data_IF_244603979920
#
_entry.id   IF_244603979920
#
_cell.length_a   1.000
_cell.length_b   1.000
_cell.length_c   1.000
_cell.angle_alpha   90.00
_cell.angle_beta   90.00
_cell.angle_gamma   90.00
#
_symmetry.space_group_name_H-M   'P 1'
#
loop_
_entity.id
_entity.type
_entity.pdbx_description
1 polymer ?
#
# COMPACT_ATOMS: atom_id res chain seq x y z
N UNK A 1 -14.70 8.35 -6.44
CA UNK A 1 -14.19 8.17 -8.04
C UNK A 1 -13.50 6.40 -7.01
N UNK A 2 -14.49 5.90 -7.83
CA UNK A 2 -14.58 4.04 -7.41
C UNK A 2 -13.26 3.88 -8.38
N UNK A 3 -12.23 3.19 -7.63
CA UNK A 3 -11.08 2.37 -8.15
C UNK A 3 -12.01 0.99 -8.20
N UNK A 4 -11.72 0.60 -10.09
CA UNK A 4 -12.03 -1.22 -10.15
C UNK A 4 -11.03 -1.87 -9.68
N UNK A 5 -12.06 -3.42 -9.26
CA UNK A 5 -10.94 -4.06 -9.15
C UNK A 5 -9.58 -4.50 -9.62
N UNK A 6 -9.79 -4.39 -10.68
CA UNK A 6 -8.61 -4.44 -11.86
C UNK A 6 -7.92 -3.32 -11.83
N UNK A 7 -8.06 -2.06 -11.68
CA UNK A 7 -6.96 -0.78 -11.28
C UNK A 7 -6.29 -0.75 -10.07
N UNK A 8 -6.92 -1.54 -8.86
CA UNK A 8 -6.76 -2.19 -7.37
C UNK A 8 -5.20 -3.01 -7.50
N UNK A 9 -6.01 -4.32 -8.67
CA UNK A 9 -4.64 -4.72 -8.30
C UNK A 9 -3.56 -4.54 -8.94
N UNK A 10 -3.81 -4.03 -10.13
CA UNK A 10 -2.40 -2.90 -11.21
C UNK A 10 -2.14 -1.99 -9.98
N UNK A 11 -2.13 -1.29 -9.19
CA UNK A 11 -2.05 -0.70 -8.44
C UNK A 11 -0.65 -1.21 -7.37
N UNK A 12 -1.43 -2.32 -6.70
CA UNK A 12 -1.13 -3.07 -5.72
C UNK A 12 0.71 -3.62 -6.41
N UNK A 13 -0.13 -3.99 -7.35
CA UNK A 13 1.58 -4.78 -8.76
C UNK A 13 2.47 -3.50 -8.16
N UNK A 14 2.11 -2.24 -8.60
CA UNK A 14 3.55 -1.38 -9.33
C UNK A 14 3.80 -0.76 -8.00
N UNK A 15 2.62 -0.53 -6.95
CA UNK A 15 3.51 -0.17 -5.58
C UNK A 15 4.64 -1.19 -5.13
N UNK A 16 4.03 -2.84 -5.28
CA UNK A 16 5.16 -3.35 -5.22
C UNK A 16 6.84 -4.20 -5.46
N UNK A 17 6.59 -3.56 -6.99
CA UNK A 17 7.48 -3.37 -7.68
C UNK A 17 8.70 -2.55 -7.25
N UNK A 18 7.94 -1.07 -6.88
CA UNK A 18 8.53 -0.10 -5.99
C UNK A 18 8.99 -0.22 -4.36
N UNK A 19 10.29 -0.92 -4.93
CA UNK A 19 10.62 -1.29 -3.12
C UNK A 19 10.77 -0.19 -2.35
N UNK A 20 11.37 1.01 -2.92
CA UNK A 20 11.66 2.91 -2.90
C UNK A 20 10.18 3.32 -1.86
N UNK A 21 9.38 2.55 -2.09
CA UNK A 21 8.02 3.18 -0.98
C UNK A 21 7.82 2.34 0.02
N UNK A 22 8.05 0.77 -0.08
CA UNK A 22 8.10 0.21 1.37
C UNK A 22 8.67 -0.53 2.17
N UNK A 23 10.22 -0.14 1.50
CA UNK A 23 11.16 -0.90 2.12
C UNK A 23 12.50 0.33 2.92
N UNK A 24 12.31 0.06 3.97
CA UNK A 24 12.62 0.26 4.89
C UNK A 24 14.36 0.41 5.19
N UNK A 25 14.73 -0.25 4.77
CA UNK A 25 16.06 -0.56 4.59
C UNK A 25 16.80 0.27 3.78
N UNK A 26 16.18 0.84 2.89
CA UNK A 26 16.82 1.18 2.05
C UNK A 26 17.99 2.35 2.92
N UNK A 27 19.06 3.13 2.44
CA UNK A 27 19.91 4.03 3.26
C UNK A 27 19.59 5.18 2.22
N UNK A 28 18.87 5.60 1.10
CA UNK A 28 17.94 6.07 0.15
C UNK A 28 16.61 6.57 0.36
N UNK A 29 16.23 5.51 1.58
CA UNK A 29 14.54 5.89 2.08
C UNK A 29 14.67 7.57 2.70
N UNK A 30 15.30 8.13 2.93
CA UNK A 30 15.36 9.42 3.41
C UNK A 30 15.44 10.30 2.33
N UNK A 31 15.54 9.76 1.31
CA UNK A 31 15.28 10.92 -0.42
C UNK A 31 13.81 10.97 -0.66
N UNK A 32 13.70 11.83 -0.10
CA UNK A 32 11.94 12.40 -0.17
C UNK A 32 11.68 12.51 -0.97
N UNK A 33 12.47 13.07 -2.51
CA UNK A 33 12.08 12.90 -3.83
C UNK A 33 11.91 11.61 -4.38
N UNK A 34 12.74 10.83 -4.35
CA UNK A 34 12.48 9.78 -4.92
C UNK A 34 11.28 8.56 -4.98
N UNK A 35 10.75 9.58 -3.22
CA UNK A 35 9.85 8.67 -2.67
C UNK A 35 8.57 9.37 -3.65
N UNK A 36 8.37 10.68 -3.55
CA UNK A 36 7.46 11.47 -4.88
C UNK A 36 7.58 10.90 -6.21
N UNK A 37 8.59 11.03 -6.59
CA UNK A 37 8.42 10.53 -8.35
C UNK A 37 8.34 8.81 -8.39
N UNK A 38 8.56 8.34 -7.27
CA UNK A 38 7.78 7.06 -7.57
C UNK A 38 6.13 7.14 -7.55
N UNK A 39 5.88 7.81 -5.79
CA UNK A 39 4.54 8.11 -6.08
C UNK A 39 4.05 8.50 -7.26
N UNK A 40 4.36 9.81 -8.15
CA UNK A 40 4.06 10.52 -8.99
C UNK A 40 3.76 9.55 -10.37
N UNK A 41 4.98 8.51 -10.32
CA UNK A 41 5.02 7.93 -11.65
C UNK A 41 3.89 6.49 -11.31
N UNK A 42 3.50 5.89 -10.64
CA UNK A 42 2.27 5.57 -10.13
C UNK A 42 1.45 6.15 -10.47
N UNK A 43 0.94 7.47 -9.99
CA UNK A 43 -0.03 8.69 -10.34
C UNK A 43 -0.52 8.57 -11.91
N UNK A 44 0.82 8.94 -12.35
CA UNK A 44 0.96 9.40 -13.80
C UNK A 44 0.23 7.81 -14.35
N UNK A 45 1.20 6.17 -13.89
CA UNK A 45 0.12 5.14 -14.78
C UNK A 45 -0.93 4.84 -14.35
N UNK A 46 -1.72 5.33 -13.41
CA UNK A 46 -2.84 4.99 -13.11
C UNK A 46 -3.67 6.47 -13.45
N UNK A 47 -3.34 7.41 -14.60
CA UNK A 47 -3.98 8.44 -14.97
C UNK A 47 -5.11 9.20 -13.52
N UNK A 48 -4.24 9.08 -12.48
CA UNK A 48 -4.61 9.78 -11.14
C UNK A 48 -3.67 10.64 -10.41
N UNK A 49 -4.44 11.69 -9.72
CA UNK A 49 -3.36 12.38 -8.71
C UNK A 49 -2.87 11.66 -8.03
N UNK A 50 -1.58 11.60 -7.71
CA UNK A 50 -0.87 11.20 -6.50
C UNK A 50 -1.87 11.16 -4.99
N UNK A 51 -2.58 12.18 -4.45
CA UNK A 51 -3.37 11.99 -3.43
C UNK A 51 -4.04 10.73 -3.15
N UNK A 52 -5.37 10.91 -4.53
CA UNK A 52 -6.00 9.94 -4.60
C UNK A 52 -5.58 8.38 -4.66
N UNK A 53 -4.08 8.42 -5.37
CA UNK A 53 -3.64 7.41 -4.98
C UNK A 53 -3.15 7.26 -3.74
N UNK A 54 -2.20 7.83 -3.03
CA UNK A 54 -1.77 7.61 -1.74
C UNK A 54 -3.20 7.20 -0.58
N UNK A 55 -4.44 7.91 -1.16
CA UNK A 55 -5.53 7.52 -0.20
C UNK A 55 -6.06 6.48 0.06
N UNK A 56 -6.12 5.72 -1.76
CA UNK A 56 -6.26 4.44 -1.94
C UNK A 56 -5.27 3.87 -1.56
N UNK A 57 -4.08 3.32 -1.43
CA UNK A 57 -3.10 2.53 -0.64
C UNK A 57 -3.43 2.64 0.97
N UNK A 58 -3.87 3.59 1.81
CA UNK A 58 -3.66 3.42 2.96
C UNK A 58 -5.20 3.15 3.38
N UNK A 59 -6.56 3.20 2.79
CA UNK A 59 -7.57 2.30 3.00
C UNK A 59 -7.20 0.56 2.51
N UNK A 60 -6.59 0.44 1.83
CA UNK A 60 -5.89 -1.07 1.53
C UNK A 60 -5.33 -1.70 2.49
N UNK A 61 -4.00 -0.43 3.06
CA UNK A 61 -3.63 -0.76 4.53
C UNK A 61 -4.15 -1.03 5.56
N UNK A 62 -5.36 -0.16 5.50
CA UNK A 62 -5.78 -0.34 6.85
C UNK A 62 -7.20 -1.58 6.49
N UNK A 63 -7.57 -2.11 5.66
CA UNK A 63 -8.27 -2.97 5.54
C UNK A 63 -7.50 -4.25 6.06
N UNK A 64 -6.40 -4.12 5.46
CA UNK A 64 -5.21 -5.92 5.38
C UNK A 64 -4.85 -5.57 6.85
N UNK A 65 -4.46 -4.74 7.55
CA UNK A 65 -4.27 -4.68 9.04
C UNK A 65 -5.14 -4.80 9.49
N UNK A 66 -6.53 -4.68 9.81
CA UNK A 66 -7.35 -4.84 10.40
C UNK A 66 -8.21 -6.57 10.25
N UNK A 67 -7.73 -6.84 8.73
CA UNK A 67 -7.84 -8.36 8.50
C UNK A 67 -7.04 -9.12 8.85
N UNK A 68 -5.15 -8.83 9.12
CA UNK A 68 -4.25 -9.32 9.64
C UNK A 68 -4.71 -9.48 11.64
N UNK A 69 -5.22 -8.48 11.88
CA UNK A 69 -5.59 -8.51 13.36
C UNK A 69 -6.42 -9.54 13.67
N UNK A 70 -7.71 -9.37 13.03
CA UNK A 70 -8.62 -10.83 13.65
C UNK A 70 -8.40 -11.79 13.01
N UNK A 71 -7.28 -12.16 12.34
CA UNK A 71 -6.61 -13.33 11.79
C UNK A 71 -5.78 -13.91 13.20
N UNK A 72 -4.76 -12.86 13.46
CA UNK A 72 -4.03 -13.02 14.71
C UNK A 72 -4.89 -13.23 15.71
N UNK A 73 -6.02 -12.35 15.90
CA UNK A 73 -7.01 -12.49 17.29
C UNK A 73 -7.58 -14.13 17.25
N UNK A 74 -7.90 -14.65 15.94
CA UNK A 74 -8.74 -16.04 15.66
C UNK A 74 -8.04 -16.95 16.18
N UNK A 75 -6.18 -17.00 15.87
CA UNK A 75 -5.53 -17.67 16.67
C UNK A 75 -5.37 -17.72 17.69
N UNK A 76 -5.21 -16.71 18.62
CA UNK A 76 -5.02 -16.30 19.74
C UNK A 76 -6.42 -16.47 20.68
N UNK A 77 -7.14 -16.43 20.03
CA UNK A 77 -8.78 -16.83 21.04
C UNK A 77 -8.94 -18.61 20.91
N UNK A 78 -7.77 -19.23 20.42
CA UNK A 78 -7.79 -21.04 20.89
C UNK A 78 -7.52 -20.96 21.93
N UNK A 79 -6.48 -21.08 22.69
CA UNK A 79 -5.92 -21.34 23.87
C UNK A 79 -6.27 -20.48 25.40
N UNK A 80 -7.12 -20.87 26.15
CA UNK A 80 -7.52 -20.89 26.95
C UNK A 80 -8.50 -21.82 28.12
N UNK A 81 -7.80 -23.44 28.07
CA UNK A 81 -8.48 -23.82 28.70
C UNK A 81 -8.25 -23.67 30.30
#
# INVERSE_FOLDING_TARGET
MEFSKKDTLKFIELYCKKSLLWDLKNPNHYNKIRKEDAWQEIAQEMKRSVHQCKKKMEYLLAALRREKMKMRKSIHAGKGE
#
